data_IF_110145442880
#
_entry.id   IF_110145442880
#
_cell.length_a   1.000
_cell.length_b   1.000
_cell.length_c   1.000
_cell.angle_alpha   90.00
_cell.angle_beta   90.00
_cell.angle_gamma   90.00
#
_symmetry.space_group_name_H-M   'P 1'
#
loop_
_entity.id
_entity.type
_entity.pdbx_description
1 polymer ?
#
# COMPACT_ATOMS: atom_id res chain seq x y z
N UNK A 1 -13.07 25.50 -13.14
CA UNK A 1 -11.84 25.71 -13.95
C UNK A 1 -10.76 25.19 -14.48
N UNK A 2 -10.47 25.02 -15.78
CA UNK A 2 -9.78 24.40 -16.85
C UNK A 2 -7.98 24.35 -16.49
N UNK A 3 -7.27 23.27 -16.60
CA UNK A 3 -5.97 24.01 -16.54
C UNK A 3 -5.09 22.93 -17.64
N UNK A 4 -4.34 23.10 -18.19
CA UNK A 4 -3.74 22.34 -19.63
C UNK A 4 -2.76 21.17 -18.89
N UNK A 5 -2.66 20.21 -19.62
CA UNK A 5 -2.49 18.93 -19.24
C UNK A 5 -0.72 18.68 -18.56
N UNK A 6 -0.09 19.83 -18.82
CA UNK A 6 1.44 19.84 -18.33
C UNK A 6 1.01 20.21 -17.14
N UNK A 7 0.14 21.32 -17.00
CA UNK A 7 0.18 21.59 -15.11
C UNK A 7 -0.38 20.95 -14.75
N UNK A 8 -1.61 19.86 -14.79
CA UNK A 8 -2.05 18.56 -14.34
C UNK A 8 -0.97 18.04 -13.86
N UNK A 9 -0.17 17.48 -14.89
CA UNK A 9 0.91 16.62 -14.38
C UNK A 9 2.21 17.54 -13.25
N UNK A 10 2.57 18.41 -12.98
CA UNK A 10 2.82 19.46 -12.12
C UNK A 10 2.39 19.04 -11.10
N UNK A 11 0.87 19.86 -11.19
CA UNK A 11 0.39 19.60 -9.92
C UNK A 11 0.17 17.96 -8.72
N UNK A 12 0.22 17.45 -9.91
CA UNK A 12 0.28 15.79 -9.64
C UNK A 12 1.15 15.80 -8.84
N UNK A 13 2.34 15.42 -9.67
CA UNK A 13 3.84 14.96 -9.08
C UNK A 13 4.24 16.36 -8.08
N UNK A 14 3.88 17.26 -7.85
CA UNK A 14 4.49 17.97 -6.54
C UNK A 14 3.30 17.79 -5.34
N UNK A 15 2.41 16.93 -5.86
CA UNK A 15 1.61 16.47 -4.24
C UNK A 15 1.43 15.21 -3.71
N UNK A 16 2.05 14.31 -5.30
CA UNK A 16 1.89 13.19 -4.47
C UNK A 16 4.13 13.20 -3.99
N UNK A 17 4.76 14.04 -4.36
CA UNK A 17 6.18 14.25 -3.59
C UNK A 17 5.71 14.42 -3.09
N UNK A 18 5.35 15.86 -2.09
CA UNK A 18 5.10 16.21 -1.03
C UNK A 18 4.46 15.33 0.23
N UNK A 19 3.39 14.77 -0.49
CA UNK A 19 2.38 13.68 0.45
C UNK A 19 3.39 12.42 0.95
N UNK A 20 4.39 12.03 -0.37
CA UNK A 20 5.60 11.05 0.56
C UNK A 20 6.30 11.01 1.24
N UNK A 21 6.75 12.59 1.39
CA UNK A 21 7.62 13.17 2.12
C UNK A 21 7.25 14.01 3.04
N UNK A 22 5.83 14.13 3.74
CA UNK A 22 5.41 15.01 4.84
C UNK A 22 5.23 13.99 6.03
N UNK A 23 5.27 12.99 5.93
CA UNK A 23 5.56 11.97 7.16
C UNK A 23 7.00 12.11 7.49
N UNK A 24 7.89 12.14 6.70
CA UNK A 24 9.50 12.16 7.37
C UNK A 24 9.65 13.53 7.57
N UNK A 25 9.65 14.48 7.14
CA UNK A 25 9.08 16.06 7.52
C UNK A 25 8.66 16.01 9.02
N UNK A 26 8.03 15.76 9.20
CA UNK A 26 7.17 15.63 10.53
C UNK A 26 7.76 14.66 11.90
N UNK A 27 8.03 13.26 10.96
CA UNK A 27 8.83 12.76 12.30
C UNK A 27 10.35 13.19 12.50
N UNK A 28 10.91 13.51 11.80
CA UNK A 28 12.41 14.31 11.67
C UNK A 28 12.23 15.79 12.17
N UNK A 29 11.38 16.69 12.07
CA UNK A 29 10.68 18.23 12.66
C UNK A 29 9.97 18.44 14.01
N UNK A 30 10.57 17.56 15.32
CA UNK A 30 9.62 17.83 16.31
C UNK A 30 10.81 18.74 17.13
N UNK A 31 12.02 19.28 16.30
CA UNK A 31 12.77 19.76 16.82
C UNK A 31 13.46 21.05 16.03
N UNK A 32 13.08 21.64 14.83
CA UNK A 32 13.34 22.78 13.79
C UNK A 32 13.24 23.83 14.71
N UNK A 33 14.11 24.76 14.50
CA UNK A 33 13.46 25.90 15.04
C UNK A 33 12.71 26.59 13.72
N UNK A 34 13.23 26.35 12.76
CA UNK A 34 12.66 27.00 11.48
C UNK A 34 11.61 26.56 10.91
N UNK A 35 10.75 25.35 11.68
CA UNK A 35 9.34 24.99 10.88
C UNK A 35 8.50 25.10 12.08
N UNK A 36 7.84 26.02 12.24
CA UNK A 36 6.62 26.07 13.17
C UNK A 36 5.76 25.24 12.69
N UNK A 37 4.73 24.76 13.69
CA UNK A 37 3.22 23.98 13.61
C UNK A 37 2.48 24.86 12.44
N UNK A 38 2.73 25.62 11.77
CA UNK A 38 2.53 26.45 10.45
C UNK A 38 2.76 25.70 9.67
N UNK A 39 3.21 24.87 9.04
CA UNK A 39 3.05 23.21 8.10
C UNK A 39 1.89 22.71 8.27
N UNK A 40 1.01 22.57 9.55
CA UNK A 40 -0.17 21.92 10.21
C UNK A 40 -1.35 22.83 9.41
N UNK A 41 -0.84 24.24 9.41
CA UNK A 41 -1.80 25.24 9.03
C UNK A 41 -2.01 25.57 7.51
N UNK A 42 -1.10 24.98 6.71
CA UNK A 42 -0.86 25.73 5.69
C UNK A 42 -1.28 24.23 4.49
N UNK A 43 -0.99 22.79 5.36
CA UNK A 43 -1.67 21.39 4.74
C UNK A 43 -3.20 21.82 5.19
N UNK A 44 -3.60 21.97 5.96
CA UNK A 44 -5.04 22.85 6.61
C UNK A 44 -5.67 23.82 5.46
N UNK A 45 -5.24 24.49 5.42
CA UNK A 45 -5.41 25.39 4.58
C UNK A 45 -5.77 24.62 2.69
N UNK A 46 -4.42 24.03 2.40
CA UNK A 46 -4.69 22.97 1.04
C UNK A 46 -5.95 22.76 0.79
N UNK A 47 -5.82 21.78 1.99
CA UNK A 47 -7.22 20.85 1.96
C UNK A 47 -8.20 21.52 2.10
N UNK A 48 -8.71 22.52 2.80
CA UNK A 48 -9.63 23.64 3.47
C UNK A 48 -10.34 24.00 1.33
N UNK A 49 -8.91 24.75 1.18
CA UNK A 49 -8.84 25.73 -0.49
C UNK A 49 -9.83 24.20 -1.67
N UNK A 50 -9.22 22.64 -1.13
CA UNK A 50 -9.76 21.90 -2.28
C UNK A 50 -11.04 21.25 -2.04
N UNK A 51 -11.25 21.66 -0.89
CA UNK A 51 -12.90 20.92 -0.36
C UNK A 51 -13.57 22.25 -1.32
N UNK A 52 -13.19 23.77 -1.30
CA UNK A 52 -14.05 24.75 -1.52
C UNK A 52 -13.83 24.49 -3.32
N UNK A 53 -12.96 24.30 -4.06
CA UNK A 53 -12.67 23.74 -5.56
C UNK A 53 -13.54 22.74 -5.66
N UNK A 54 -13.38 21.08 -4.72
CA UNK A 54 -14.45 20.69 -4.59
C UNK A 54 -16.35 20.96 -4.79
N UNK A 55 -16.68 21.32 -3.49
CA UNK A 55 -18.06 22.05 -3.48
C UNK A 55 -18.22 23.14 -5.01
N UNK A 56 -17.84 23.77 -5.16
CA UNK A 56 -17.62 24.85 -6.73
C UNK A 56 -18.14 23.59 -7.64
N UNK A 57 -17.31 22.78 -7.92
CA UNK A 57 -17.59 21.66 -9.11
C UNK A 57 -18.38 21.03 -8.92
N UNK A 58 -18.85 20.93 -8.12
CA UNK A 58 -20.42 19.69 -7.79
C UNK A 58 -21.02 20.72 -8.30
N UNK A 59 -21.37 21.74 -7.69
CA UNK A 59 -22.61 22.64 -8.43
C UNK A 59 -22.76 23.45 -9.26
N UNK A 60 -21.42 23.34 -10.23
CA UNK A 60 -21.39 24.05 -11.41
C UNK A 60 -21.38 22.77 -12.37
N UNK A 61 -21.54 21.68 -12.46
CA UNK A 61 -21.91 20.32 -13.15
C UNK A 61 -20.53 20.14 -14.53
N UNK A 62 -20.91 19.81 -15.34
CA UNK A 62 -20.29 19.43 -16.54
C UNK A 62 -20.06 20.87 -17.24
N UNK A 63 -18.65 21.24 -17.27
CA UNK A 63 -19.02 22.39 -18.19
C UNK A 63 -17.91 21.99 -19.65
N UNK A 64 -18.71 21.58 -20.67
CA UNK A 64 -17.38 21.85 -22.45
C UNK A 64 -16.34 22.77 -22.13
N UNK A 65 -15.55 22.19 -22.78
CA UNK A 65 -14.13 22.96 -23.19
C UNK A 65 -12.69 22.18 -22.95
N UNK A 66 -11.50 22.64 -23.37
CA UNK A 66 -10.60 21.98 -23.89
C UNK A 66 -9.49 22.08 -22.65
N UNK A 67 -9.18 20.76 -22.35
CA UNK A 67 -8.40 21.09 -20.88
C UNK A 67 -9.05 20.00 -19.85
N UNK A 68 -7.85 19.92 -18.70
CA UNK A 68 -8.85 19.23 -17.59
C UNK A 68 -9.47 19.72 -16.42
N UNK A 69 -10.42 19.68 -15.98
CA UNK A 69 -10.53 20.03 -15.43
C UNK A 69 -10.80 19.81 -13.77
N UNK A 70 -10.11 21.47 -12.90
CA UNK A 70 -9.52 21.34 -11.54
C UNK A 70 -10.58 20.08 -10.91
N UNK A 71 -11.99 19.82 -11.07
CA UNK A 71 -12.50 19.14 -10.24
C UNK A 71 -12.51 17.82 -10.50
N UNK A 72 -11.69 17.19 -11.80
CA UNK A 72 -11.20 15.96 -11.86
C UNK A 72 -9.84 15.51 -11.09
N UNK A 73 -8.94 16.35 -11.30
CA UNK A 73 -7.49 15.85 -10.25
C UNK A 73 -8.10 16.18 -8.79
N UNK A 74 -9.10 17.00 -8.20
CA UNK A 74 -9.27 17.21 -7.13
C UNK A 74 -9.76 16.34 -5.94
N UNK A 75 -10.53 15.03 -6.65
CA UNK A 75 -10.50 13.83 -5.68
C UNK A 75 -9.03 13.35 -5.33
N UNK A 76 -8.39 13.26 -6.22
CA UNK A 76 -6.81 12.29 -5.82
C UNK A 76 -5.68 13.52 -4.62
N UNK A 77 -6.10 14.72 -5.23
CA UNK A 77 -5.37 15.88 -3.82
C UNK A 77 -5.98 15.76 -2.89
N UNK A 78 -6.95 15.71 -2.82
CA UNK A 78 -7.91 15.39 -1.15
C UNK A 78 -7.47 14.01 -0.50
N UNK A 79 -7.21 13.48 -1.46
CA UNK A 79 -6.81 11.56 -0.93
C UNK A 79 -5.51 12.01 -0.34
N UNK A 80 -4.80 12.24 -0.70
CA UNK A 80 -3.42 12.25 -0.49
C UNK A 80 -2.90 13.11 0.59
N UNK A 81 -3.65 14.60 0.59
CA UNK A 81 -3.73 15.67 1.54
C UNK A 81 -4.37 15.37 2.55
N UNK A 82 -5.34 15.10 2.71
CA UNK A 82 -6.60 14.76 3.95
C UNK A 82 -5.70 13.60 4.82
N UNK A 83 -5.87 12.33 3.74
CA UNK A 83 -4.99 11.16 4.59
C UNK A 83 -3.68 11.96 5.43
N UNK A 84 -3.05 12.40 4.91
CA UNK A 84 -1.58 13.10 5.71
C UNK A 84 -2.15 13.94 6.70
N UNK A 85 -3.13 15.08 6.67
CA UNK A 85 -3.34 15.43 8.04
C UNK A 85 -4.00 14.82 8.94
N UNK A 86 -5.21 13.93 8.42
CA UNK A 86 -5.67 13.10 9.74
C UNK A 86 -4.74 12.32 10.34
N UNK A 87 -3.61 11.36 9.38
CA UNK A 87 -2.61 10.64 9.79
C UNK A 87 -1.46 11.49 10.96
N UNK A 88 -1.27 12.43 10.76
CA UNK A 88 -0.25 12.88 11.60
C UNK A 88 -0.82 13.97 12.52
N UNK A 89 -2.11 14.56 12.09
CA UNK A 89 -3.04 15.46 13.46
C UNK A 89 -3.87 14.78 14.31
N UNK A 90 -4.17 13.31 13.95
CA UNK A 90 -4.95 12.77 14.90
C UNK A 90 -4.88 11.56 15.39
N UNK A 91 -3.39 10.37 14.75
CA UNK A 91 -3.48 8.65 14.71
C UNK A 91 -2.76 9.21 16.42
N UNK A 92 -1.60 9.76 16.03
CA UNK A 92 -1.14 10.32 17.66
C UNK A 92 -1.67 10.30 19.12
N UNK A 93 -2.11 11.33 18.75
CA UNK A 93 -2.87 12.04 20.19
C UNK A 93 -3.93 11.44 20.13
N UNK A 94 -4.84 10.90 19.46
CA UNK A 94 -5.92 10.17 20.07
C UNK A 94 -6.08 8.64 20.48
N UNK A 95 -4.60 7.82 19.79
CA UNK A 95 -4.07 6.98 20.57
C UNK A 95 -3.35 7.09 21.78
N UNK A 96 -2.77 8.20 22.36
CA UNK A 96 -2.06 8.45 23.51
C UNK A 96 -3.60 8.89 24.58
N UNK A 97 -4.25 9.02 23.78
CA UNK A 97 -5.67 9.18 24.97
C UNK A 97 -6.16 7.99 25.14
N UNK A 98 -6.59 6.84 24.75
CA UNK A 98 -6.64 5.65 25.08
C UNK A 98 -6.18 4.67 25.12
N UNK A 99 -4.84 5.09 25.01
CA UNK A 99 -3.85 3.84 25.37
C UNK A 99 -3.53 3.66 27.02
N UNK A 100 -3.69 2.14 27.10
CA UNK A 100 -3.22 1.98 28.76
C UNK A 100 -2.19 2.37 29.09
N UNK A 101 -2.19 3.19 30.41
CA UNK A 101 -1.25 3.05 31.09
C UNK A 101 0.03 1.99 32.14
N UNK A 102 0.85 2.54 31.95
CA UNK A 102 1.76 1.31 32.55
C UNK A 102 2.29 0.36 31.43
N UNK A 103 2.07 0.51 29.62
CA UNK A 103 2.58 -0.80 29.14
C UNK A 103 3.54 -0.43 28.54
N UNK A 104 4.71 -1.37 28.35
CA UNK A 104 5.94 -1.38 28.40
C UNK A 104 5.65 -1.07 26.30
N UNK A 105 7.62 -0.45 26.35
CA UNK A 105 7.11 0.34 24.97
C UNK A 105 7.13 -0.15 23.26
N UNK A 106 7.46 -1.84 23.35
CA UNK A 106 7.29 -3.06 22.69
C UNK A 106 5.15 -3.15 22.33
N UNK A 107 4.63 -3.32 23.83
CA UNK A 107 3.39 -3.42 23.67
C UNK A 107 2.52 -2.16 23.08
N UNK A 108 2.86 -0.63 23.48
CA UNK A 108 2.47 0.16 23.06
C UNK A 108 2.75 0.44 21.39
N UNK A 109 3.60 0.11 20.96
CA UNK A 109 4.39 0.28 19.46
C UNK A 109 3.50 -0.54 18.86
N UNK A 110 3.65 -2.03 19.04
CA UNK A 110 2.78 -3.39 18.18
C UNK A 110 0.81 -2.71 18.50
N UNK A 111 0.25 -1.89 19.87
CA UNK A 111 -1.23 -0.87 19.58
C UNK A 111 -1.19 -0.30 18.53
N UNK A 112 -0.52 0.63 18.42
CA UNK A 112 -0.30 1.78 17.73
C UNK A 112 -0.63 1.76 16.16
N UNK A 113 0.80 0.28 16.08
CA UNK A 113 0.35 -0.52 14.44
C UNK A 113 -0.85 -0.63 14.19
N UNK A 114 -1.47 -1.06 14.92
CA UNK A 114 -2.79 -2.10 14.81
C UNK A 114 -4.54 -0.46 14.84
N UNK A 115 -3.99 0.39 15.65
CA UNK A 115 -4.76 1.68 15.74
C UNK A 115 -4.13 2.63 14.02
N UNK A 116 -3.30 2.61 14.19
CA UNK A 116 -3.30 3.18 13.00
C UNK A 116 -3.47 3.00 11.46
N UNK A 117 -3.62 1.37 11.58
CA UNK A 117 -3.98 0.83 10.42
C UNK A 117 -5.43 0.77 10.21
N UNK A 118 -6.11 0.81 11.84
CA UNK A 118 -7.31 1.03 12.24
C UNK A 118 -8.20 2.76 11.24
N UNK A 119 -7.21 3.62 11.72
CA UNK A 119 -7.34 4.88 11.15
C UNK A 119 -7.57 5.00 10.19
N UNK A 120 -6.24 4.40 9.31
CA UNK A 120 -6.14 4.55 8.04
C UNK A 120 -7.59 4.02 6.71
N UNK A 121 -7.52 2.60 7.39
CA UNK A 121 -8.77 1.94 7.01
C UNK A 121 -10.59 2.68 7.13
N UNK A 122 -10.72 3.74 8.08
CA UNK A 122 -11.52 4.81 8.81
C UNK A 122 -11.30 5.96 7.58
N UNK A 123 -9.99 6.35 7.20
CA UNK A 123 -9.87 7.24 6.43
C UNK A 123 -9.94 6.97 4.72
N UNK A 124 -9.55 5.72 4.68
CA UNK A 124 -9.54 5.46 3.06
C UNK A 124 -11.20 5.35 3.63
N UNK A 125 -12.19 4.72 4.04
CA UNK A 125 -14.06 4.68 4.14
C UNK A 125 -14.22 6.32 3.70
N UNK A 126 -13.64 7.00 4.47
CA UNK A 126 -13.75 8.87 4.25
C UNK A 126 -13.74 8.86 2.66
N UNK A 127 -12.06 8.89 2.32
CA UNK A 127 -11.79 9.26 0.94
C UNK A 127 -12.74 8.14 0.14
N UNK A 128 -13.09 7.65 -0.45
CA UNK A 128 -13.64 6.47 -1.17
C UNK A 128 -14.98 7.52 -1.65
N UNK A 129 -15.78 8.12 -0.82
CA UNK A 129 -16.45 9.13 -0.92
C UNK A 129 -16.00 10.39 -2.35
N UNK A 130 -15.20 10.96 -2.16
CA UNK A 130 -14.22 11.92 -3.17
C UNK A 130 -14.43 11.19 -4.78
N UNK A 131 -14.38 10.19 -5.13
CA UNK A 131 -14.83 9.90 -6.22
C UNK A 131 -15.57 8.28 -5.87
N UNK A 132 -16.61 7.97 -6.46
CA UNK A 132 -17.72 6.70 -6.74
C UNK A 132 -16.66 6.07 -7.69
N UNK A 133 -15.98 5.78 -9.02
CA UNK A 133 -15.59 5.79 -9.81
C UNK A 133 -14.39 4.67 -9.37
N UNK A 134 -13.70 5.13 -8.18
CA UNK A 134 -12.45 4.44 -7.70
C UNK A 134 -12.77 3.68 -6.59
N UNK A 135 -14.06 3.98 -5.72
CA UNK A 135 -14.61 3.33 -4.83
C UNK A 135 -15.47 2.02 -5.33
N UNK A 136 -16.02 2.52 -6.65
CA UNK A 136 -16.82 1.06 -7.15
C UNK A 136 -15.65 -0.17 -8.13
N UNK A 137 -14.24 0.40 -8.37
CA UNK A 137 -12.93 -0.33 -8.36
C UNK A 137 -12.60 -1.03 -7.35
N UNK A 138 -12.32 -0.77 -6.23
CA UNK A 138 -11.56 -1.26 -5.18
C UNK A 138 -12.68 -1.66 -4.92
N UNK A 139 -14.01 -1.72 -4.54
CA UNK A 139 -15.35 -2.56 -3.81
C UNK A 139 -14.67 -3.86 -4.75
N UNK A 140 -14.91 -3.93 -6.19
CA UNK A 140 -14.83 -5.27 -7.12
C UNK A 140 -13.64 -5.60 -6.52
N UNK A 141 -12.56 -5.21 -5.83
CA UNK A 141 -11.05 -6.09 -5.31
C UNK A 141 -11.72 -6.30 -4.31
N UNK A 142 -12.11 -5.73 -3.38
CA UNK A 142 -12.54 -6.31 -2.34
C UNK A 142 -13.87 -6.96 -1.76
N UNK A 143 -14.29 -7.46 -2.87
CA UNK A 143 -16.02 -7.97 -2.84
C UNK A 143 -15.68 -9.39 -1.66
N UNK A 144 -16.71 -9.48 -1.15
CA UNK A 144 -16.60 -11.16 0.15
C UNK A 144 -16.13 -12.06 -0.88
N UNK A 145 -16.66 -12.32 -2.33
CA UNK A 145 -16.45 -13.35 -3.41
C UNK A 145 -15.12 -13.91 -3.42
N UNK A 146 -14.24 -12.65 -3.47
CA UNK A 146 -12.91 -12.29 -3.68
C UNK A 146 -11.90 -13.32 -2.41
N UNK A 147 -12.17 -13.10 -0.87
CA UNK A 147 -11.63 -13.50 0.04
C UNK A 147 -10.91 -14.83 0.16
N UNK A 148 -12.14 -15.85 -0.07
CA UNK A 148 -11.73 -16.83 0.13
C UNK A 148 -10.24 -17.67 -1.06
N UNK A 149 -10.18 -16.89 -2.12
CA UNK A 149 -9.50 -17.09 -3.08
C UNK A 149 -8.13 -16.36 -2.72
N UNK A 150 -8.69 -15.15 -2.44
CA UNK A 150 -7.35 -14.25 -1.86
C UNK A 150 -6.40 -15.13 -0.84
N UNK A 151 -7.34 -15.83 0.28
CA UNK A 151 -6.56 -16.44 1.33
C UNK A 151 -5.97 -18.16 1.01
N UNK A 152 -6.75 -18.81 0.25
CA UNK A 152 -6.02 -19.15 -0.13
C UNK A 152 -4.61 -19.36 -0.78
N UNK A 153 -4.65 -18.32 -1.83
CA UNK A 153 -3.41 -17.72 -2.73
C UNK A 153 -2.39 -17.35 -1.75
N UNK A 154 -2.61 -16.75 -0.59
CA UNK A 154 -1.53 -16.41 0.57
C UNK A 154 -0.92 -17.29 1.12
N UNK A 155 -1.86 -18.62 1.57
CA UNK A 155 -1.90 -19.80 2.34
C UNK A 155 -0.70 -20.92 1.32
N UNK A 156 -1.08 -20.67 -0.19
CA UNK A 156 -0.19 -21.21 -1.15
C UNK A 156 1.23 -20.47 -0.95
N UNK A 157 1.29 -19.60 -1.34
CA UNK A 157 2.96 -18.63 -1.10
C UNK A 157 3.33 -18.98 -0.50
N UNK A 158 2.47 -18.91 1.35
CA UNK A 158 3.72 -19.48 2.10
C UNK A 158 3.64 -20.91 2.36
N UNK A 159 3.42 -21.52 2.07
CA UNK A 159 3.61 -22.36 2.24
C UNK A 159 4.63 -23.43 1.27
N UNK A 160 4.47 -22.49 0.13
CA UNK A 160 5.45 -22.75 -0.95
C UNK A 160 6.67 -22.36 -0.16
N UNK A 161 6.89 -21.09 0.26
CA UNK A 161 8.05 -20.64 0.49
C UNK A 161 8.66 -21.58 1.11
N UNK A 162 8.26 -22.48 2.35
CA UNK A 162 8.43 -22.99 3.27
C UNK A 162 8.81 -24.77 2.63
N UNK A 163 8.41 -25.44 1.64
CA UNK A 163 8.21 -26.61 1.09
C UNK A 163 9.69 -26.33 0.03
N UNK A 164 9.82 -25.16 -0.27
CA UNK A 164 10.90 -24.65 -1.83
C UNK A 164 11.94 -24.43 -0.67
N UNK A 165 12.31 -23.75 0.14
CA UNK A 165 12.94 -23.46 1.43
C UNK A 165 13.80 -25.01 1.87
N UNK A 166 12.62 -25.78 2.55
CA UNK A 166 13.13 -26.88 3.46
C UNK A 166 13.12 -28.32 2.51
N UNK A 167 12.99 -28.39 0.98
CA UNK A 167 13.65 -28.97 0.47
C UNK A 167 13.77 -28.90 -0.30
N UNK A 168 15.15 -27.97 -0.35
CA UNK A 168 16.24 -27.52 -1.49
C UNK A 168 17.48 -28.07 0.03
N UNK A 169 16.94 -27.36 1.17
CA UNK A 169 17.82 -28.19 2.41
C UNK A 169 18.29 -29.38 2.14
N UNK A 170 17.25 -30.18 2.54
CA UNK A 170 16.96 -31.25 2.51
C UNK A 170 17.62 -31.99 1.71
N UNK A 171 17.40 -31.72 0.13
CA UNK A 171 18.18 -31.85 -0.54
C UNK A 171 19.54 -31.57 -0.56
N UNK A 172 20.47 -30.80 -0.41
CA UNK A 172 21.64 -30.29 -0.13
C UNK A 172 22.04 -30.89 1.53
N UNK A 173 21.47 -31.93 1.95
CA UNK A 173 22.18 -32.74 3.03
C UNK A 173 22.34 -31.77 4.19
N UNK A 174 21.75 -30.60 4.37
CA UNK A 174 21.34 -29.55 5.31
C UNK A 174 20.04 -30.00 6.59
N UNK A 175 20.18 -29.63 7.88
CA UNK A 175 19.65 -30.17 8.84
C UNK A 175 18.73 -28.53 9.50
N UNK A 176 18.09 -27.82 8.52
CA UNK A 176 17.28 -26.84 8.70
C UNK A 176 16.45 -26.96 9.93
N UNK A 177 15.98 -26.17 10.85
CA UNK A 177 15.11 -26.37 11.60
C UNK A 177 13.88 -24.97 11.81
N UNK A 178 12.71 -25.52 11.30
CA UNK A 178 11.72 -24.37 11.57
C UNK A 178 11.61 -24.15 12.73
N UNK A 179 11.84 -22.38 13.04
CA UNK A 179 11.83 -21.65 14.17
C UNK A 179 10.50 -21.30 14.48
N UNK A 180 9.50 -21.53 14.92
CA UNK A 180 8.45 -20.24 15.32
C UNK A 180 8.75 -19.46 16.24
N UNK A 181 8.34 -18.01 16.31
CA UNK A 181 8.29 -16.88 17.47
C UNK A 181 7.53 -17.31 18.63
N UNK A 182 8.11 -16.83 19.55
CA UNK A 182 7.17 -17.18 20.99
C UNK A 182 5.54 -16.96 20.80
N UNK A 183 4.58 -17.53 21.14
CA UNK A 183 3.38 -17.74 21.37
C UNK A 183 2.86 -16.32 22.20
N UNK A 184 3.41 -15.40 22.43
CA UNK A 184 3.12 -14.51 23.31
C UNK A 184 1.96 -12.99 23.25
N UNK A 185 0.83 -12.77 23.56
CA UNK A 185 0.49 -11.25 23.61
C UNK A 185 1.07 -10.20 22.51
N UNK A 186 2.17 -10.01 22.78
CA UNK A 186 2.44 -9.25 21.76
C UNK A 186 3.06 -9.46 20.82
N UNK A 187 2.76 -10.84 20.27
CA UNK A 187 2.95 -11.70 18.67
C UNK A 187 1.92 -11.65 18.35
N UNK A 188 0.53 -11.57 18.47
CA UNK A 188 -0.61 -11.86 18.61
C UNK A 188 -1.08 -10.33 17.66
N UNK A 189 -0.84 -9.07 18.76
CA UNK A 189 -0.78 -7.74 18.42
C UNK A 189 -0.07 -7.35 17.19
N UNK A 190 1.45 -7.88 16.99
CA UNK A 190 2.40 -7.45 16.30
C UNK A 190 1.41 -8.36 14.67
N UNK A 191 1.11 -9.39 14.78
CA UNK A 191 0.24 -10.38 12.92
C UNK A 191 -0.83 -9.52 12.71
N UNK A 192 -1.90 -9.55 14.00
CA UNK A 192 -3.03 -8.59 13.73
C UNK A 192 -2.84 -7.10 13.20
N UNK A 193 -1.99 -6.52 13.99
CA UNK A 193 -1.96 -5.08 13.83
C UNK A 193 -1.60 -4.79 12.30
N UNK A 194 -0.40 -5.59 12.05
CA UNK A 194 0.64 -6.03 10.59
C UNK A 194 -0.45 -6.44 9.46
N UNK A 195 -1.20 -7.26 9.86
CA UNK A 195 -2.27 -7.57 9.16
C UNK A 195 -3.41 -6.61 8.46
N UNK A 196 -3.78 -5.66 9.16
CA UNK A 196 -4.47 -4.42 9.15
C UNK A 196 -3.90 -3.22 8.73
N UNK A 197 -3.00 -3.04 9.05
CA UNK A 197 -2.08 -2.24 8.40
C UNK A 197 -1.56 -2.28 7.27
N UNK A 198 -1.43 -3.73 6.45
CA UNK A 198 -1.05 -3.54 5.35
C UNK A 198 -2.11 -3.91 4.48
N UNK A 199 -3.53 -4.63 5.17
CA UNK A 199 -4.78 -4.14 4.17
C UNK A 199 -4.89 -2.78 4.07
N UNK A 200 -5.32 -2.17 5.11
CA UNK A 200 -5.46 -0.75 4.88
C UNK A 200 -4.27 -0.11 3.79
N UNK A 201 -3.00 -0.29 4.20
CA UNK A 201 -1.74 0.51 3.13
C UNK A 201 -2.51 -0.09 1.56
N UNK A 202 -2.77 -1.43 1.26
CA UNK A 202 -3.20 -1.80 0.08
C UNK A 202 -4.39 -1.39 -0.41
N UNK A 203 -5.69 -1.14 0.26
CA UNK A 203 -6.75 -0.40 -0.04
C UNK A 203 -6.55 1.30 -0.73
N UNK A 204 -5.68 1.63 0.50
CA UNK A 204 -5.06 3.48 -0.19
C UNK A 204 -4.28 3.55 -1.35
N UNK A 205 -3.20 3.03 -1.47
CA UNK A 205 -2.39 2.94 -2.59
C UNK A 205 -2.79 2.10 -3.79
N UNK A 206 -3.06 0.76 -3.63
CA UNK A 206 -3.32 -0.39 -4.76
C UNK A 206 -4.71 -0.46 -4.84
N UNK A 207 -5.75 -0.04 -4.52
CA UNK A 207 -7.01 0.57 -4.76
C UNK A 207 -7.24 1.72 -5.40
N UNK A 208 -7.73 2.82 -3.88
CA UNK A 208 -8.13 4.10 -4.31
C UNK A 208 -7.15 4.84 -5.29
N UNK A 209 -5.88 5.24 -4.43
CA UNK A 209 -5.36 6.49 -5.51
C UNK A 209 -4.76 5.83 -6.77
N UNK A 210 -4.18 4.08 -7.01
CA UNK A 210 -4.49 3.57 -8.52
C UNK A 210 -5.53 3.60 -9.37
N UNK A 211 -6.69 3.19 -9.01
CA UNK A 211 -7.95 3.32 -9.42
C UNK A 211 -8.40 5.01 -9.92
N UNK A 212 -7.80 6.10 -9.15
CA UNK A 212 -8.18 7.38 -9.56
C UNK A 212 -6.95 7.55 -10.67
N UNK A 213 -5.60 7.28 -10.29
CA UNK A 213 -5.03 7.39 -11.43
C UNK A 213 -5.20 6.72 -12.47
N UNK A 214 -5.66 5.73 -12.65
CA UNK A 214 -5.94 5.04 -13.87
C UNK A 214 -7.60 5.86 -14.58
N UNK A 215 -8.22 6.50 -13.61
CA UNK A 215 -9.20 7.21 -14.13
C UNK A 215 -8.90 8.28 -14.49
N UNK A 216 -7.63 8.98 -14.21
CA UNK A 216 -7.08 10.13 -14.79
C UNK A 216 -6.18 10.24 -15.80
N UNK A 217 -5.63 8.93 -16.13
CA UNK A 217 -4.38 8.38 -17.24
C UNK A 217 -5.09 8.82 -18.87
N UNK A 218 -6.09 8.72 -19.07
CA UNK A 218 -6.66 9.39 -20.49
C UNK A 218 -6.83 10.47 -20.86
N UNK A 219 -7.52 11.24 -19.67
CA UNK A 219 -7.33 12.84 -19.83
C UNK A 219 -6.27 13.39 -19.40
N UNK A 220 -4.70 12.19 -19.02
CA UNK A 220 -3.35 13.45 -19.17
C UNK A 220 -2.79 13.05 -20.43
N UNK A 221 -3.72 12.45 -21.37
CA UNK A 221 -2.85 11.75 -22.25
C UNK A 221 -2.34 10.27 -22.42
N UNK A 222 -2.46 9.53 -21.70
CA UNK A 222 -2.24 8.10 -21.60
C UNK A 222 -3.54 7.43 -21.95
N UNK A 223 -3.46 7.49 -23.32
CA UNK A 223 -4.89 6.66 -23.82
C UNK A 223 -4.73 5.34 -24.43
N UNK A 224 -3.42 4.63 -23.80
CA UNK A 224 -3.46 3.10 -24.14
C UNK A 224 -3.56 2.23 -22.47
N UNK A 225 -3.72 1.17 -23.07
CA UNK A 225 -4.28 0.74 -21.38
C UNK A 225 -2.77 0.11 -20.80
N UNK A 226 -1.67 0.25 -21.01
CA UNK A 226 -0.79 0.08 -21.17
C UNK A 226 0.05 1.27 -20.63
N UNK A 227 -0.23 1.89 -21.28
CA UNK A 227 0.31 3.56 -20.18
C UNK A 227 -0.38 4.09 -19.65
N UNK A 228 -1.63 3.97 -19.14
CA UNK A 228 -2.24 4.14 -18.13
C UNK A 228 -2.35 3.55 -16.66
N UNK A 229 -2.04 2.26 -17.29
CA UNK A 229 -1.19 1.03 -16.01
C UNK A 229 -0.27 2.14 -15.52
N UNK A 230 0.52 1.79 -16.40
CA UNK A 230 2.25 2.11 -15.73
C UNK A 230 2.10 3.95 -15.02
N UNK A 231 1.66 4.71 -15.76
CA UNK A 231 1.27 6.05 -15.43
C UNK A 231 0.57 6.32 -13.90
N UNK A 232 -0.27 5.06 -13.65
CA UNK A 232 -1.00 5.20 -12.26
C UNK A 232 0.21 4.37 -11.21
N UNK A 233 0.28 3.13 -11.86
CA UNK A 233 1.29 2.35 -10.78
C UNK A 233 2.91 3.61 -10.15
N UNK A 234 3.74 3.97 -11.38
CA UNK A 234 5.14 4.47 -11.02
C UNK A 234 4.82 5.65 -9.56
N UNK A 235 3.69 6.62 -9.52
CA UNK A 235 3.76 7.61 -9.17
C UNK A 235 3.01 7.23 -7.46
N UNK A 236 2.03 5.84 -7.06
CA UNK A 236 1.52 5.00 -6.47
C UNK A 236 2.78 4.47 -5.53
N UNK A 237 3.54 3.82 -6.19
CA UNK A 237 5.07 3.22 -5.96
C UNK A 237 5.50 3.87 -5.15
N UNK A 238 5.89 5.12 -5.84
CA UNK A 238 7.52 6.05 -5.48
C UNK A 238 6.51 6.88 -4.11
N UNK A 239 4.93 7.19 -4.03
CA UNK A 239 4.61 7.74 -2.66
C UNK A 239 4.62 6.80 -1.56
N UNK A 240 4.32 5.57 -1.84
CA UNK A 240 4.40 4.47 -1.02
C UNK A 240 6.04 4.28 -0.44
N UNK A 241 6.61 3.93 -1.65
CA UNK A 241 8.43 3.68 -1.50
C UNK A 241 8.82 5.24 -0.41
N UNK A 242 8.69 6.31 -0.56
CA UNK A 242 8.87 7.67 -0.07
C UNK A 242 8.27 7.72 1.39
N UNK A 243 7.13 7.10 1.45
CA UNK A 243 6.63 7.43 3.06
C UNK A 243 6.88 6.26 4.00
N UNK A 244 8.44 4.91 3.14
CA UNK A 244 8.96 4.22 4.27
C UNK A 244 9.97 4.44 4.70
N UNK A 245 10.85 5.31 3.62
CA UNK A 245 11.91 5.36 3.91
C UNK A 245 12.72 5.91 5.02
N UNK A 246 12.84 5.82 6.27
CA UNK A 246 13.87 6.67 7.51
C UNK A 246 15.05 7.11 6.49
N UNK A 247 14.38 8.94 7.18
CA UNK A 247 15.99 9.49 6.53
C UNK A 247 16.77 9.34 8.09
N UNK A 248 18.30 9.57 7.66
CA UNK A 248 19.51 9.09 8.42
C UNK A 248 20.84 8.45 8.03
N UNK A 249 21.71 9.07 8.47
CA UNK A 249 23.03 8.29 7.98
C UNK A 249 23.16 7.24 8.79
N UNK A 250 23.77 6.36 8.20
CA UNK A 250 24.44 6.24 6.76
C UNK A 250 23.53 6.46 5.86
N UNK A 251 23.45 7.00 4.89
CA UNK A 251 23.26 7.24 3.54
C UNK A 251 22.41 5.98 2.98
N UNK A 252 23.48 5.34 2.92
CA UNK A 252 23.25 4.07 1.87
C UNK A 252 22.00 3.27 2.69
N UNK A 253 21.51 3.39 3.66
CA UNK A 253 20.36 2.44 4.69
C UNK A 253 19.14 3.15 3.92
N UNK A 254 18.72 4.12 4.30
CA UNK A 254 17.74 5.16 3.58
C UNK A 254 17.84 4.39 1.74
N UNK A 255 19.00 4.60 1.14
CA UNK A 255 18.55 4.35 0.07
C UNK A 255 18.33 2.89 -0.43
N UNK A 256 18.88 1.88 0.27
CA UNK A 256 18.09 0.47 0.53
C UNK A 256 16.98 0.37 0.98
N UNK A 257 16.29 0.96 1.79
CA UNK A 257 14.97 0.92 1.91
C UNK A 257 14.14 1.67 1.05
N UNK A 258 14.55 2.72 0.23
CA UNK A 258 14.15 3.28 -0.57
C UNK A 258 13.62 2.09 -2.01
N UNK A 259 14.75 1.78 -2.37
CA UNK A 259 14.85 0.45 -3.85
C UNK A 259 13.86 -0.16 -3.38
N UNK A 260 13.75 -0.98 -1.67
CA UNK A 260 13.00 -2.15 -1.25
C UNK A 260 11.45 -1.82 -1.60
N UNK A 261 11.10 -0.63 -0.99
CA UNK A 261 9.94 -0.32 -0.66
C UNK A 261 9.19 -0.09 -1.85
N UNK A 262 9.78 0.86 -2.91
CA UNK A 262 9.56 1.27 -4.50
C UNK A 262 9.31 0.27 -5.19
N UNK A 263 10.41 -0.99 -5.28
CA UNK A 263 10.40 -2.12 -6.16
C UNK A 263 8.97 -3.01 -5.27
N UNK A 264 8.90 -3.06 -3.90
CA UNK A 264 7.86 -3.82 -3.64
C UNK A 264 6.48 -3.45 -4.02
N UNK A 265 6.48 -2.23 -3.61
CA UNK A 265 5.25 -1.42 -3.93
C UNK A 265 4.68 -1.33 -5.50
N UNK A 266 5.70 -1.66 -6.12
CA UNK A 266 5.46 -1.25 -7.60
C UNK A 266 5.11 -3.15 -8.08
N UNK A 267 5.74 -4.15 -7.55
CA UNK A 267 5.36 -5.53 -7.69
C UNK A 267 3.89 -5.84 -6.74
N UNK A 268 3.72 -5.27 -5.90
CA UNK A 268 2.41 -5.45 -5.60
C UNK A 268 1.21 -5.00 -5.85
N UNK A 269 1.80 -3.62 -6.58
CA UNK A 269 0.76 -2.80 -7.99
C UNK A 269 0.40 -3.50 -8.89
N UNK A 270 1.47 -4.62 -9.38
CA UNK A 270 1.60 -5.12 -10.80
C UNK A 270 0.30 -6.20 -9.87
N UNK A 271 0.86 -7.11 -9.18
CA UNK A 271 0.10 -8.13 -8.44
C UNK A 271 -1.71 -8.08 -8.31
N UNK A 272 -2.21 -6.68 -7.88
CA UNK A 272 -3.23 -6.33 -7.82
C UNK A 272 -3.74 -6.17 -8.82
N UNK A 273 -3.18 -5.85 -10.45
CA UNK A 273 -4.02 -5.34 -11.63
C UNK A 273 -3.72 -6.51 -12.53
N UNK A 274 -2.89 -7.53 -12.06
CA UNK A 274 -2.59 -8.83 -12.24
C UNK A 274 -4.27 -9.69 -11.95
N UNK A 275 -4.46 -9.66 -10.73
CA UNK A 275 -5.07 -10.50 -9.87
C UNK A 275 -6.34 -10.33 -9.66
N UNK A 276 -6.72 -8.81 -9.80
CA UNK A 276 -7.45 -7.97 -9.48
C UNK A 276 -8.21 -8.48 -7.84
N UNK A 277 -7.68 -9.03 -7.05
CA UNK A 277 -7.66 -9.81 -5.88
C UNK A 277 -6.88 -8.56 -4.56
N UNK A 278 -7.46 -7.97 -3.73
CA UNK A 278 -6.90 -6.97 -2.81
C UNK A 278 -6.69 -8.00 -1.86
N UNK A 279 -7.20 -9.01 -1.27
CA UNK A 279 -7.03 -9.43 -0.13
C UNK A 279 -6.13 -10.48 -0.29
N UNK A 280 -5.71 -10.84 -1.52
CA UNK A 280 -4.09 -11.74 -1.69
C UNK A 280 -3.46 -11.06 -1.16
N UNK A 281 -3.07 -10.00 -2.21
CA UNK A 281 -1.56 -8.56 -2.30
C UNK A 281 -1.77 -8.08 -0.68
N UNK A 282 -3.21 -7.77 -0.22
CA UNK A 282 -2.82 -7.69 1.30
C UNK A 282 -1.95 -8.53 2.50
N UNK A 283 -2.38 -10.10 2.62
CA UNK A 283 -1.96 -11.03 2.57
C UNK A 283 -0.53 -11.19 2.53
N UNK A 284 -0.52 -11.23 1.33
CA UNK A 284 1.53 -11.25 0.78
C UNK A 284 2.30 -10.16 1.54
N UNK A 285 1.47 -8.90 1.75
CA UNK A 285 2.30 -7.68 2.40
C UNK A 285 2.29 -7.87 3.50
N UNK A 286 1.40 -8.38 4.46
CA UNK A 286 1.03 -8.59 5.76
C UNK A 286 2.27 -9.64 6.19
N UNK A 287 2.51 -10.60 5.17
CA UNK A 287 3.24 -11.60 5.22
C UNK A 287 4.81 -11.18 5.05
N UNK A 288 5.22 -10.44 4.23
CA UNK A 288 6.44 -9.57 4.12
C UNK A 288 6.83 -8.55 5.49
N UNK A 289 5.84 -8.24 5.98
CA UNK A 289 5.93 -7.38 7.33
C UNK A 289 6.40 -8.31 8.24
N UNK A 290 6.02 -9.47 8.60
CA UNK A 290 5.76 -10.46 9.38
C UNK A 290 7.37 -11.09 9.71
N UNK A 291 8.00 -11.44 8.24
CA UNK A 291 9.41 -11.36 7.76
C UNK A 291 9.88 -10.54 8.32
N UNK A 292 9.50 -9.32 7.65
CA UNK A 292 10.65 -7.94 8.07
C UNK A 292 10.77 -7.91 10.01
N UNK A 293 9.76 -7.97 10.50
CA UNK A 293 9.48 -7.76 11.75
C UNK A 293 9.96 -9.07 12.57
N UNK A 294 10.43 -10.01 12.45
CA UNK A 294 10.74 -11.50 12.31
C UNK A 294 9.37 -12.06 13.38
N UNK A 295 8.16 -11.71 12.94
CA UNK A 295 7.08 -12.65 13.75
C UNK A 295 6.50 -13.59 12.67
N UNK A 296 7.34 -13.90 12.01
CA UNK A 296 7.13 -14.97 10.54
C UNK A 296 7.69 -16.16 11.04
N UNK A 297 7.70 -17.70 10.80
CA UNK A 297 8.34 -18.69 10.97
C UNK A 297 9.32 -18.28 10.32
N UNK A 298 10.81 -18.77 10.81
CA UNK A 298 12.19 -19.16 10.12
C UNK A 298 12.80 -19.76 10.02
N UNK A 299 13.85 -20.61 8.94
CA UNK A 299 14.35 -21.92 9.25
C UNK A 299 15.78 -21.25 9.96
N UNK A 300 16.35 -22.36 11.07
CA UNK A 300 17.46 -21.80 11.87
C UNK A 300 18.29 -23.02 11.79
N UNK A 301 19.50 -22.55 11.84
CA UNK A 301 21.11 -23.91 11.36
C UNK A 301 20.63 -24.71 13.27
N UNK A 302 21.90 -24.81 13.22
CA UNK A 302 22.00 -26.07 14.01
C UNK A 302 22.40 -24.97 15.68
N UNK A 303 22.91 -24.09 15.71
CA UNK A 303 23.36 -23.36 16.73
C UNK A 303 22.20 -22.33 17.17
N UNK A 304 20.88 -22.14 16.25
CA UNK A 304 20.06 -21.43 16.26
C UNK A 304 19.66 -19.93 15.78
N UNK A 305 21.16 -20.09 14.76
CA UNK A 305 21.10 -18.86 14.06
C UNK A 305 20.31 -19.10 13.39
N UNK A 306 19.41 -17.54 12.58
CA UNK A 306 18.65 -17.81 11.02
C UNK A 306 19.82 -18.32 10.02
N UNK A 307 19.23 -19.37 9.44
CA UNK A 307 20.41 -19.64 8.56
C UNK A 307 20.41 -19.18 7.08
N UNK A 308 19.02 -17.97 7.26
CA UNK A 308 18.73 -17.56 5.41
C UNK A 308 18.86 -16.07 6.01
N UNK A 309 19.02 -15.06 4.95
CA UNK A 309 18.46 -13.76 5.40
C UNK A 309 16.58 -13.45 4.84
N UNK A 310 16.30 -12.85 5.33
CA UNK A 310 14.61 -11.81 5.29
C UNK A 310 14.64 -12.10 3.81
N UNK A 311 15.63 -11.68 3.74
CA UNK A 311 15.44 -11.03 1.76
C UNK A 311 15.32 -12.58 0.85
N UNK A 312 15.84 -13.38 1.40
CA UNK A 312 15.50 -14.95 0.50
C UNK A 312 13.55 -14.96 0.74
N UNK A 313 13.14 -15.04 1.58
CA UNK A 313 12.03 -15.37 2.26
C UNK A 313 11.21 -14.32 1.19
N UNK A 314 11.38 -12.92 1.45
CA UNK A 314 10.80 -12.26 0.82
C UNK A 314 10.67 -12.35 -0.97
N UNK A 315 11.89 -12.38 -1.54
CA UNK A 315 12.11 -12.40 -2.97
C UNK A 315 11.27 -14.08 -3.65
N UNK A 316 11.18 -15.20 -2.55
CA UNK A 316 10.69 -16.65 -3.23
C UNK A 316 9.49 -16.27 -2.86
N UNK A 317 8.69 -15.17 -1.91
CA UNK A 317 7.35 -15.39 -1.91
C UNK A 317 6.20 -14.62 -2.64
N UNK A 318 7.23 -13.54 -3.02
CA UNK A 318 7.03 -12.36 -4.53
C UNK A 318 7.23 -13.62 -5.81
N UNK A 319 8.11 -14.24 -5.88
CA UNK A 319 7.97 -14.89 -7.09
C UNK A 319 7.34 -15.73 -7.45
N UNK A 320 7.02 -16.69 -6.10
CA UNK A 320 5.64 -17.67 -5.97
C UNK A 320 4.35 -16.99 -6.40
N UNK A 321 3.88 -15.85 -5.79
CA UNK A 321 3.00 -15.09 -5.68
C UNK A 321 2.86 -14.69 -7.66
N UNK A 322 3.67 -14.10 -8.14
CA UNK A 322 3.37 -14.17 -9.74
C UNK A 322 3.59 -15.94 -10.35
N UNK A 323 4.45 -16.50 -10.41
CA UNK A 323 3.79 -17.76 -10.96
C UNK A 323 2.23 -18.27 -10.61
N UNK A 324 1.73 -17.94 -9.30
CA UNK A 324 0.49 -18.23 -8.90
C UNK A 324 -0.48 -17.34 -9.70
N UNK A 325 -0.25 -16.02 -9.67
CA UNK A 325 -0.87 -14.93 -10.20
C UNK A 325 -0.89 -15.41 -12.07
N UNK A 326 0.52 -15.64 -12.31
CA UNK A 326 0.53 -16.26 -14.26
C UNK A 326 -0.22 -17.48 -14.59
N UNK A 327 -0.26 -18.41 -13.68
CA UNK A 327 -1.21 -19.53 -13.63
C UNK A 327 -2.53 -19.39 -13.44
N UNK A 328 -2.81 -18.44 -12.54
CA UNK A 328 -4.64 -17.89 -12.70
C UNK A 328 -4.91 -17.47 -13.73
N UNK A 329 -4.20 -16.59 -14.26
CA UNK A 329 -4.74 -15.95 -15.92
C UNK A 329 -4.46 -16.88 -16.69
N UNK A 330 -3.59 -17.59 -16.86
CA UNK A 330 -3.67 -18.94 -18.11
C UNK A 330 -4.73 -20.12 -18.23
N UNK A 331 -5.25 -20.00 -16.71
CA UNK A 331 -6.05 -20.62 -16.16
C UNK A 331 -7.74 -20.57 -17.10
N UNK A 332 -7.86 -18.64 -16.82
CA UNK A 332 -8.97 -18.21 -17.43
C UNK A 332 -8.71 -17.96 -18.78
N UNK A 333 -8.06 -17.57 -19.70
CA UNK A 333 -7.74 -16.91 -21.25
C UNK A 333 -8.38 -19.36 -21.98
N UNK A 334 -7.74 -20.07 -21.39
CA UNK A 334 -8.01 -21.48 -21.79
C UNK A 334 -9.34 -21.36 -21.58
N UNK A 335 -10.48 -21.24 -20.45
CA UNK A 335 -11.63 -21.33 -20.10
C UNK A 335 -12.48 -20.64 -21.27
N UNK A 336 -12.12 -19.31 -21.27
CA UNK A 336 -12.64 -18.22 -22.17
C UNK A 336 -12.60 -18.99 -24.03
N UNK A 337 -12.08 -19.46 -24.35
CA UNK A 337 -11.60 -20.00 -25.85
C UNK A 337 -12.47 -20.91 -26.38
N UNK A 338 -12.41 -22.18 -24.50
CA UNK A 338 -13.05 -23.37 -24.82
C UNK A 338 -14.75 -22.92 -24.80
N UNK A 339 -15.00 -21.94 -23.96
CA UNK A 339 -16.54 -21.32 -23.83
C UNK A 339 -17.25 -20.86 -25.31
N UNK A 340 -16.50 -19.93 -26.17
CA UNK A 340 -16.66 -19.83 -27.46
C UNK A 340 -16.62 -20.87 -28.30
N UNK A 341 -16.06 -21.89 -28.41
CA UNK A 341 -15.97 -23.30 -29.34
C UNK A 341 -17.03 -24.07 -29.23
N UNK A 342 -17.72 -23.58 -28.25
CA UNK A 342 -19.20 -24.43 -27.61
C UNK A 342 -20.20 -23.40 -27.95
N UNK A 343 -20.33 -22.60 -28.47
CA UNK A 343 -21.43 -21.74 -28.77
C UNK A 343 -21.21 -20.86 -30.19
N UNK A 344 -20.57 -21.77 -31.13
CA UNK A 344 -20.29 -21.45 -32.28
C UNK A 344 -20.97 -23.04 -33.19
#
# INVERSE_FOLDING_TARGET
>A
MRVPAWLAWILLGITFLTAGLLRQFHSEIPRSPYVNPLVGSLLFAAVFFLLLVAAREWRLGPLPGHGIRMGSITPILLMLLLEKWISLGLYGPVFYLVAPEGLAEANLDARYRAFAGLGLLLTCALLSGFSPPAWRRTWRRIRPGRWPAGVLGVAAVVAGVYLVLGGLAAALGGRLRLHWPAPEALLGWILCGQALRAFAEEYYYRSLLLAEMQRLGPRLGARGRVASRWVALIPTSLVFGLEHVALGPPWEEPLRQAAFTLALGLLLGVLVLATENLPFVAGLHAFINWLVLGAAPRFVDETGAPALPVGTYVGLALALAFVLAYLAERRRVSRARRGSARAS
#
